data_IF_435253971966
#
_entry.id   IF_435253971966
#
_cell.length_a   1.000
_cell.length_b   1.000
_cell.length_c   1.000
_cell.angle_alpha   90.00
_cell.angle_beta   90.00
_cell.angle_gamma   90.00
#
_symmetry.space_group_name_H-M   'P 1'
#
loop_
_entity.id
_entity.type
_entity.pdbx_description
1 polymer ?
#
# COMPACT_ATOMS: atom_id res chain seq x y z
N UNK A 1 39.41 0.49 -27.58
CA UNK A 1 38.21 -0.30 -28.35
C UNK A 1 38.48 -1.82 -27.81
N UNK A 2 37.97 -1.93 -26.53
CA UNK A 2 37.98 -3.53 -25.80
C UNK A 2 36.92 -4.10 -25.89
N UNK A 3 36.55 -5.04 -26.78
CA UNK A 3 35.12 -5.62 -27.00
C UNK A 3 35.20 -6.53 -25.42
N UNK A 4 34.47 -6.17 -24.50
CA UNK A 4 33.57 -6.93 -23.43
C UNK A 4 33.24 -8.22 -24.04
N UNK A 5 33.72 -9.24 -24.00
CA UNK A 5 33.23 -10.26 -24.38
C UNK A 5 32.32 -11.19 -23.10
N UNK A 6 30.77 -11.35 -22.96
CA UNK A 6 30.18 -12.25 -22.05
C UNK A 6 30.26 -13.28 -22.51
N UNK A 7 30.45 -14.70 -22.11
CA UNK A 7 30.39 -15.68 -21.70
C UNK A 7 28.59 -16.47 -22.10
N UNK A 8 28.59 -16.75 -22.92
CA UNK A 8 27.20 -16.86 -23.61
C UNK A 8 26.55 -18.57 -22.88
N UNK A 9 25.01 -18.85 -22.48
CA UNK A 9 24.22 -19.19 -22.80
C UNK A 9 24.66 -20.33 -23.88
N UNK A 10 25.23 -21.71 -23.85
CA UNK A 10 24.84 -22.00 -25.41
C UNK A 10 25.19 -21.92 -26.51
N UNK A 11 26.88 -21.05 -26.81
CA UNK A 11 27.18 -20.82 -28.09
C UNK A 11 26.14 -19.38 -28.47
N UNK A 12 24.98 -18.96 -28.12
CA UNK A 12 24.62 -17.83 -28.76
C UNK A 12 24.84 -16.74 -28.15
N UNK A 13 26.41 -16.00 -29.40
CA UNK A 13 26.39 -15.03 -29.34
C UNK A 13 25.36 -13.63 -29.98
N UNK A 14 25.19 -12.66 -29.07
CA UNK A 14 24.64 -11.15 -29.66
C UNK A 14 25.62 -10.38 -29.84
N UNK A 15 25.46 -10.10 -30.88
CA UNK A 15 26.45 -9.40 -31.61
C UNK A 15 26.26 -7.49 -31.08
N UNK A 16 26.80 -6.81 -30.19
CA UNK A 16 26.35 -5.53 -29.91
C UNK A 16 27.79 -4.67 -30.12
N UNK A 17 27.72 -3.72 -30.87
CA UNK A 17 28.82 -2.40 -30.91
C UNK A 17 28.56 -1.58 -29.36
N UNK A 18 29.85 -1.06 -28.82
CA UNK A 18 29.27 -0.54 -27.92
C UNK A 18 28.50 0.31 -27.61
N UNK A 19 28.24 1.30 -28.50
CA UNK A 19 26.28 1.83 -28.73
C UNK A 19 24.98 0.80 -28.75
N UNK A 20 25.36 -0.45 -29.18
CA UNK A 20 24.31 -1.28 -29.24
C UNK A 20 23.87 -2.05 -27.75
N UNK A 21 25.17 -1.94 -27.27
CA UNK A 21 25.93 -2.82 -25.97
C UNK A 21 24.89 -1.76 -24.83
N UNK A 22 25.05 -0.30 -24.93
CA UNK A 22 24.31 0.33 -24.27
C UNK A 22 23.43 0.91 -24.44
N UNK A 23 22.77 1.13 -25.30
CA UNK A 23 20.98 1.03 -25.94
C UNK A 23 20.52 -0.28 -25.66
N UNK A 24 20.77 -1.42 -25.48
CA UNK A 24 20.26 -2.41 -25.38
C UNK A 24 20.06 -2.37 -23.90
N UNK A 25 21.02 -2.30 -22.92
CA UNK A 25 20.86 -2.26 -21.25
C UNK A 25 19.92 -1.09 -21.26
N UNK A 26 20.28 0.06 -21.48
CA UNK A 26 18.99 0.98 -20.77
C UNK A 26 17.86 0.48 -21.09
N UNK A 27 17.19 -0.20 -22.54
CA UNK A 27 16.32 -0.48 -23.28
C UNK A 27 16.03 -1.72 -21.74
N UNK A 28 16.75 -2.28 -21.41
CA UNK A 28 16.58 -3.62 -20.48
C UNK A 28 15.83 -3.12 -19.11
N UNK A 29 16.70 -1.63 -19.14
CA UNK A 29 16.38 -1.50 -17.64
C UNK A 29 15.23 -0.64 -17.57
N UNK A 30 15.16 0.34 -18.68
CA UNK A 30 13.52 0.92 -18.65
C UNK A 30 12.06 -0.02 -18.58
N UNK A 31 12.34 -1.41 -19.55
CA UNK A 31 11.44 -2.81 -19.41
C UNK A 31 11.29 -3.11 -17.94
N UNK A 32 12.46 -3.29 -17.38
CA UNK A 32 12.47 -3.72 -15.91
C UNK A 32 12.11 -2.72 -14.72
N UNK A 33 11.94 -1.63 -15.27
CA UNK A 33 11.25 -0.20 -14.25
C UNK A 33 9.78 -0.70 -14.88
N UNK A 34 9.47 -0.83 -15.89
CA UNK A 34 8.01 -0.69 -16.49
C UNK A 34 7.31 -2.16 -15.61
N UNK A 35 7.86 -3.37 -15.78
CA UNK A 35 7.51 -4.17 -14.84
C UNK A 35 7.03 -4.01 -13.21
N UNK A 36 8.31 -3.51 -13.01
CA UNK A 36 7.95 -3.05 -11.24
C UNK A 36 6.85 -2.00 -11.34
N UNK A 37 6.90 -1.15 -12.36
CA UNK A 37 5.36 -0.10 -12.19
C UNK A 37 4.32 -0.57 -12.38
N UNK A 38 3.95 -2.09 -13.29
CA UNK A 38 2.70 -2.57 -13.57
C UNK A 38 2.66 -3.25 -12.00
N UNK A 39 3.25 -3.52 -10.71
CA UNK A 39 3.11 -4.14 -9.60
C UNK A 39 3.12 -3.34 -8.46
N UNK A 40 3.74 -2.11 -8.77
CA UNK A 40 3.72 -1.17 -7.50
C UNK A 40 3.78 0.18 -8.73
N UNK A 41 2.33 0.89 -8.86
CA UNK A 41 2.13 1.98 -9.11
C UNK A 41 2.98 3.03 -9.63
N UNK A 42 4.04 3.43 -8.33
CA UNK A 42 4.32 4.52 -7.68
C UNK A 42 5.54 4.64 -8.19
N UNK A 43 6.41 3.38 -8.46
CA UNK A 43 7.62 2.90 -8.47
C UNK A 43 8.21 3.56 -9.51
N UNK A 44 7.41 3.54 -11.09
CA UNK A 44 8.46 4.16 -12.33
C UNK A 44 8.79 5.47 -11.57
N UNK A 45 7.91 6.41 -11.55
CA UNK A 45 7.75 7.81 -11.59
C UNK A 45 8.80 8.24 -10.32
N UNK A 46 8.99 7.37 -9.13
CA UNK A 46 9.73 7.23 -7.76
C UNK A 46 11.06 7.31 -7.96
N UNK A 47 11.46 6.45 -8.95
CA UNK A 47 12.71 5.82 -9.81
C UNK A 47 13.62 6.20 -10.23
N UNK A 48 12.62 7.45 -11.43
CA UNK A 48 13.37 8.16 -12.35
C UNK A 48 13.50 9.62 -11.44
N UNK A 49 12.83 9.92 -10.47
CA UNK A 49 13.25 11.13 -9.77
C UNK A 49 14.28 11.20 -8.67
N UNK A 50 14.40 9.67 -7.83
CA UNK A 50 15.56 9.35 -7.25
C UNK A 50 16.73 9.21 -7.89
N UNK A 51 16.96 8.53 -9.37
CA UNK A 51 18.20 8.15 -10.06
C UNK A 51 18.74 10.19 -10.24
N UNK A 52 17.47 10.83 -10.80
CA UNK A 52 17.39 12.58 -11.36
C UNK A 52 18.29 13.26 -9.68
N UNK A 53 17.75 13.12 -8.57
CA UNK A 53 18.09 13.80 -7.59
C UNK A 53 19.52 12.88 -7.23
N UNK A 54 19.69 11.89 -7.11
CA UNK A 54 21.11 11.19 -6.97
C UNK A 54 22.72 11.82 -7.89
N UNK A 55 21.96 11.92 -9.33
CA UNK A 55 22.84 12.24 -10.07
C UNK A 55 23.16 14.19 -10.04
N UNK A 56 22.04 14.72 -9.85
CA UNK A 56 22.31 16.00 -9.45
C UNK A 56 23.16 16.04 -8.02
N UNK A 57 22.88 15.20 -6.69
CA UNK A 57 23.92 15.47 -5.77
C UNK A 57 25.27 14.71 -5.91
N UNK A 58 25.42 13.76 -6.76
CA UNK A 58 26.78 13.35 -7.01
C UNK A 58 27.86 14.68 -7.27
N UNK A 59 27.10 14.93 -8.76
CA UNK A 59 27.77 16.52 -9.94
C UNK A 59 28.43 17.22 -8.40
N UNK A 60 27.25 18.08 -7.56
CA UNK A 60 27.33 18.93 -6.57
C UNK A 60 28.86 18.37 -5.75
N UNK A 61 28.69 17.13 -5.35
CA UNK A 61 29.40 16.66 -4.54
C UNK A 61 31.00 16.55 -5.16
N UNK A 62 31.29 17.07 -6.71
CA UNK A 62 32.11 16.48 -7.69
C UNK A 62 32.86 15.43 -8.21
N UNK A 63 31.59 14.31 -7.91
CA UNK A 63 32.16 13.14 -8.03
C UNK A 63 31.94 12.93 -10.34
N UNK A 64 33.11 11.87 -10.19
CA UNK A 64 33.11 11.72 -11.73
C UNK A 64 31.96 11.18 -12.66
N UNK A 65 31.85 11.20 -13.81
CA UNK A 65 31.00 11.17 -14.86
C UNK A 65 30.42 9.14 -14.59
N UNK A 66 31.57 8.51 -14.49
CA UNK A 66 30.90 7.02 -14.27
C UNK A 66 30.45 6.77 -12.80
N UNK A 67 30.79 7.56 -11.93
CA UNK A 67 30.50 7.50 -10.43
C UNK A 67 28.71 7.91 -10.55
N UNK A 68 28.38 8.75 -11.57
CA UNK A 68 27.41 9.65 -11.74
C UNK A 68 26.08 8.99 -12.54
N UNK A 69 26.66 7.75 -13.14
CA UNK A 69 26.41 6.76 -13.86
C UNK A 69 25.92 5.86 -13.37
N UNK A 70 26.72 5.23 -12.65
CA UNK A 70 26.59 4.50 -11.35
C UNK A 70 25.39 4.83 -10.49
N UNK A 71 25.09 6.19 -10.08
CA UNK A 71 24.05 6.83 -9.47
C UNK A 71 22.79 6.83 -10.40
N UNK A 72 23.06 6.83 -11.17
CA UNK A 72 21.95 6.75 -12.59
C UNK A 72 20.96 5.69 -12.69
N UNK A 73 21.75 4.57 -12.88
CA UNK A 73 21.15 3.45 -12.97
C UNK A 73 20.92 2.85 -11.61
N UNK A 74 21.96 2.68 -10.59
CA UNK A 74 21.91 1.96 -9.15
C UNK A 74 20.61 3.05 -8.49
N UNK A 75 20.03 3.97 -8.90
CA UNK A 75 18.99 5.15 -8.30
C UNK A 75 17.64 4.84 -9.28
N UNK A 76 17.89 4.10 -10.43
CA UNK A 76 16.84 3.33 -11.16
C UNK A 76 16.29 2.29 -10.55
N UNK A 77 17.38 1.41 -10.51
CA UNK A 77 16.43 0.13 -9.92
C UNK A 77 17.17 -0.15 -8.74
N UNK A 78 16.82 0.63 -7.63
CA UNK A 78 17.11 0.30 -6.21
C UNK A 78 16.19 -0.51 -5.10
N UNK A 79 15.35 -0.36 -6.13
CA UNK A 79 13.64 -0.84 -5.73
C UNK A 79 13.06 -2.22 -6.33
N UNK A 80 14.20 -2.61 -7.16
CA UNK A 80 13.80 -3.98 -8.02
C UNK A 80 13.97 -4.88 -7.20
N UNK A 81 13.81 -5.42 -6.62
CA UNK A 81 13.81 -6.73 -5.79
C UNK A 81 12.15 -6.47 -5.26
N UNK A 82 11.71 -5.18 -5.26
CA UNK A 82 9.79 -5.49 -4.50
C UNK A 82 9.17 -6.07 -6.29
N UNK A 83 9.65 -6.78 -6.97
CA UNK A 83 9.61 -7.59 -7.67
C UNK A 83 9.20 -9.36 -7.00
N UNK A 84 9.95 -9.36 -6.03
CA UNK A 84 9.88 -10.86 -5.18
C UNK A 84 9.21 -10.52 -3.82
N UNK A 85 8.31 -9.57 -3.67
CA UNK A 85 7.71 -9.36 -2.54
C UNK A 85 6.23 -9.54 -2.86
N UNK A 86 5.69 -10.67 -1.92
CA UNK A 86 4.50 -11.07 -2.57
C UNK A 86 3.31 -9.52 -2.47
N UNK A 87 2.14 -10.38 -3.13
CA UNK A 87 1.31 -8.42 -2.81
C UNK A 87 1.09 -8.03 -2.16
N UNK A 88 0.81 -9.38 -1.05
CA UNK A 88 -0.39 -8.89 0.54
C UNK A 88 0.99 -8.16 1.54
N UNK A 89 1.95 -8.31 1.16
CA UNK A 89 3.29 -7.03 1.66
C UNK A 89 3.15 -6.05 0.76
N UNK A 90 3.29 -6.02 0.11
CA UNK A 90 4.02 -5.04 -1.33
C UNK A 90 2.69 -3.91 -1.48
N UNK A 91 0.96 -4.65 -1.31
CA UNK A 91 -0.02 -3.28 -1.57
C UNK A 91 -0.63 -3.22 -0.63
N UNK A 92 0.23 -3.97 0.89
CA UNK A 92 -0.60 -3.75 2.25
C UNK A 92 -0.95 -2.22 2.62
N UNK A 93 -2.03 -1.64 2.62
CA UNK A 93 -2.85 -0.11 3.23
C UNK A 93 -2.18 -0.31 4.62
N UNK A 94 -1.23 0.65 5.10
CA UNK A 94 -1.22 1.35 6.35
C UNK A 94 -0.06 0.84 7.23
N UNK A 95 0.33 0.43 8.29
CA UNK A 95 1.17 -0.20 9.05
C UNK A 95 1.86 -1.67 9.15
N UNK A 96 2.78 -1.84 8.42
CA UNK A 96 3.77 -3.65 8.33
C UNK A 96 3.35 -4.01 9.83
N UNK A 97 2.91 -5.12 9.90
CA UNK A 97 3.46 -6.12 10.92
C UNK A 97 5.10 -6.20 11.13
N UNK A 98 6.09 -6.67 12.43
CA UNK A 98 7.16 -6.90 12.21
C UNK A 98 7.42 -7.76 11.09
N UNK A 99 6.41 -9.20 10.91
CA UNK A 99 6.55 -10.06 10.05
C UNK A 99 7.02 -9.64 8.72
N UNK A 100 5.73 -8.69 8.03
CA UNK A 100 5.62 -8.17 6.99
C UNK A 100 6.60 -6.82 6.83
N UNK A 101 7.44 -6.37 7.65
CA UNK A 101 8.57 -5.48 7.76
C UNK A 101 9.66 -6.47 7.41
N UNK A 102 9.39 -7.22 8.06
CA UNK A 102 10.88 -8.38 7.65
C UNK A 102 10.96 -8.74 6.36
N UNK A 103 9.82 -8.87 5.36
CA UNK A 103 9.87 -9.55 4.17
C UNK A 103 9.70 -8.33 3.24
N UNK A 104 9.31 -7.28 3.61
CA UNK A 104 9.33 -6.31 2.87
C UNK A 104 11.11 -5.43 2.55
N UNK A 105 11.69 -5.71 3.43
CA UNK A 105 13.23 -5.34 3.40
C UNK A 105 13.62 -6.42 3.56
N UNK A 106 13.59 -7.61 2.96
CA UNK A 106 14.01 -8.31 2.35
C UNK A 106 14.15 -7.85 0.55
N UNK A 107 13.45 -7.25 -0.51
CA UNK A 107 13.49 -6.52 -1.23
C UNK A 107 15.04 -6.14 -1.20
N UNK A 108 15.80 -5.46 -0.78
CA UNK A 108 17.18 -4.81 -0.90
C UNK A 108 18.44 -6.30 -1.14
N UNK A 109 18.45 -6.89 -0.24
CA UNK A 109 19.03 -7.87 -0.47
C UNK A 109 18.42 -9.31 -1.82
N UNK A 110 17.48 -9.38 -2.20
CA UNK A 110 16.75 -10.39 -3.50
C UNK A 110 17.19 -9.41 -4.66
N UNK A 111 17.06 -7.96 -4.52
CA UNK A 111 17.18 -6.93 -5.46
C UNK A 111 19.09 -6.98 -5.75
N UNK A 112 19.78 -6.90 -5.08
CA UNK A 112 21.01 -6.87 -5.33
C UNK A 112 21.65 -8.51 -5.71
N UNK A 113 21.23 -9.86 -4.91
CA UNK A 113 21.14 -11.01 -5.85
C UNK A 113 20.89 -10.70 -7.43
N UNK A 114 19.63 -10.51 -7.83
CA UNK A 114 19.96 -10.57 -9.11
C UNK A 114 20.93 -9.69 -10.25
N UNK A 115 21.81 -9.22 -9.24
CA UNK A 115 22.61 -8.63 -10.71
C UNK A 115 24.06 -8.77 -9.65
N UNK A 116 24.16 -10.01 -8.94
CA UNK A 116 26.07 -10.18 -8.14
C UNK A 116 26.11 -11.37 -9.53
N UNK A 117 27.40 -11.16 -9.56
CA UNK A 117 28.20 -12.29 -10.31
C UNK A 117 28.16 -11.71 -11.50
N UNK A 118 27.35 -11.23 -12.40
CA UNK A 118 26.64 -10.86 -13.69
C UNK A 118 27.80 -9.77 -14.33
N UNK A 119 28.68 -9.01 -13.92
CA UNK A 119 29.68 -7.96 -15.12
C UNK A 119 28.78 -6.47 -14.69
N UNK A 120 28.46 -6.59 -13.44
CA UNK A 120 27.38 -5.17 -13.50
C UNK A 120 28.71 -4.48 -12.58
N UNK A 121 28.38 -3.04 -12.58
CA UNK A 121 29.20 -2.18 -11.70
C UNK A 121 28.83 -2.68 -10.20
N UNK A 122 29.68 -2.72 -9.45
CA UNK A 122 29.61 -3.25 -7.97
C UNK A 122 28.97 -2.14 -7.32
N UNK A 123 29.39 -0.77 -7.68
CA UNK A 123 28.40 0.70 -7.03
C UNK A 123 26.82 0.21 -7.04
N UNK A 124 26.59 -0.23 -7.99
CA UNK A 124 24.90 -0.01 -8.66
C UNK A 124 24.53 -1.47 -7.42
N UNK A 125 24.75 -2.31 -7.86
CA UNK A 125 24.87 -3.49 -6.20
C UNK A 125 24.67 -3.22 -4.78
N UNK A 126 25.98 -2.08 -4.84
CA UNK A 126 25.97 -2.04 -3.77
C UNK A 126 24.60 -0.82 -2.81
N UNK A 127 24.06 0.29 -3.75
CA UNK A 127 22.91 0.79 -4.25
C UNK A 127 22.07 0.14 -4.03
N UNK A 128 21.17 -0.87 -4.72
CA UNK A 128 20.04 -1.84 -3.97
C UNK A 128 20.13 -2.41 -2.97
N UNK A 129 21.57 -2.96 -2.59
CA UNK A 129 21.54 -3.62 -1.62
C UNK A 129 21.66 -2.86 -0.22
N UNK A 130 22.03 -1.52 0.07
CA UNK A 130 22.45 -0.88 1.01
C UNK A 130 21.63 0.73 0.95
N UNK A 131 20.93 1.33 0.33
CA UNK A 131 20.24 2.53 0.26
C UNK A 131 19.35 2.58 1.01
N UNK A 132 18.87 1.45 2.40
CA UNK A 132 18.14 1.46 3.25
C UNK A 132 19.28 1.30 4.81
N UNK A 133 20.34 1.30 4.24
CA UNK A 133 21.52 1.50 5.22
C UNK A 133 21.37 2.85 6.06
N UNK A 134 21.77 3.08 7.22
CA UNK A 134 21.54 4.26 7.75
C UNK A 134 23.24 4.43 8.98
N UNK A 135 23.72 5.80 9.35
CA UNK A 135 25.06 5.99 9.78
C UNK A 135 25.30 5.86 11.12
N UNK A 136 24.30 5.65 11.35
CA UNK A 136 23.89 4.95 13.06
C UNK A 136 23.93 3.36 13.55
N UNK A 137 23.87 2.51 11.90
CA UNK A 137 23.51 1.32 12.05
C UNK A 137 22.24 0.94 12.32
N UNK A 138 21.19 1.80 12.52
CA UNK A 138 19.85 1.36 12.55
C UNK A 138 18.91 0.94 11.57
N UNK A 139 19.88 0.77 10.11
CA UNK A 139 19.13 0.01 8.97
C UNK A 139 19.13 -0.86 8.75
N UNK A 140 18.71 -1.55 7.63
CA UNK A 140 18.82 -2.78 6.96
C UNK A 140 19.24 -3.09 5.65
N UNK A 141 19.87 -4.11 4.54
CA UNK A 141 19.79 -5.33 5.33
C UNK A 141 20.79 -6.03 6.54
N UNK A 142 22.16 -4.81 6.26
CA UNK A 142 23.02 -5.42 7.01
C UNK A 142 23.22 -4.69 8.39
N UNK A 143 22.77 -3.80 8.58
CA UNK A 143 22.92 -2.38 9.81
C UNK A 143 24.24 -1.88 10.30
N UNK A 144 25.06 -1.54 8.93
CA UNK A 144 25.87 -1.11 8.72
C UNK A 144 26.09 0.36 9.14
N UNK A 145 27.25 0.86 10.45
CA UNK A 145 27.65 1.79 10.92
C UNK A 145 27.94 3.03 8.99
N UNK A 146 28.35 4.10 9.32
CA UNK A 146 29.21 5.16 8.19
C UNK A 146 30.24 4.81 7.80
N UNK A 147 31.48 3.81 8.74
CA UNK A 147 32.34 3.30 7.73
C UNK A 147 32.22 2.38 7.19
N UNK A 148 31.19 1.41 6.76
CA UNK A 148 31.06 0.17 5.89
C UNK A 148 30.32 0.67 4.62
N UNK A 149 29.74 1.96 4.13
CA UNK A 149 29.39 2.81 3.55
C UNK A 149 29.69 3.04 2.71
N UNK A 150 29.66 3.53 1.64
CA UNK A 150 30.29 4.11 0.53
C UNK A 150 29.41 5.74 0.20
N UNK A 151 29.69 6.18 -0.48
CA UNK A 151 28.98 7.49 -0.88
C UNK A 151 27.97 7.46 -1.41
N UNK A 152 28.13 6.32 -2.58
CA UNK A 152 26.45 5.52 -3.60
C UNK A 152 25.12 5.81 -2.83
N UNK A 153 25.25 4.56 -2.05
CA UNK A 153 24.24 4.15 -1.19
C UNK A 153 23.19 5.82 -0.26
N UNK A 154 24.41 6.49 0.65
CA UNK A 154 24.17 7.60 1.24
C UNK A 154 23.57 8.44 0.24
N UNK A 155 24.45 8.47 -0.89
CA UNK A 155 23.43 9.70 -1.82
C UNK A 155 21.80 9.34 -2.06
N UNK A 156 21.71 8.08 -2.50
CA UNK A 156 20.43 7.14 -2.36
C UNK A 156 18.98 7.55 -1.94
N UNK A 157 20.17 6.76 -0.50
CA UNK A 157 18.95 7.16 0.86
C UNK A 157 18.63 8.73 1.17
N UNK A 158 19.50 9.11 0.75
CA UNK A 158 18.61 10.83 0.92
C UNK A 158 17.92 11.48 -0.06
N UNK A 159 17.82 11.07 -1.43
CA UNK A 159 17.29 10.97 -2.19
C UNK A 159 15.78 10.48 -2.42
N UNK A 160 15.62 9.14 -2.20
CA UNK A 160 14.85 8.30 -1.81
C UNK A 160 14.16 8.42 -0.37
N UNK A 161 14.26 9.15 0.46
CA UNK A 161 13.12 9.63 1.30
C UNK A 161 13.09 10.32 1.06
N UNK A 162 13.36 11.88 0.31
CA UNK A 162 12.91 12.96 0.26
C UNK A 162 12.03 12.81 -0.92
N UNK A 163 12.12 11.78 -2.10
CA UNK A 163 11.16 11.75 -2.92
C UNK A 163 9.99 11.28 -2.13
N UNK A 164 10.18 10.59 -1.72
CA UNK A 164 9.03 9.75 -0.51
C UNK A 164 8.42 10.75 0.23
N UNK A 165 8.77 11.90 0.96
CA UNK A 165 8.12 13.08 1.71
C UNK A 165 6.97 13.56 1.15
N UNK A 166 8.09 14.44 -0.52
CA UNK A 166 7.40 15.21 -1.44
C UNK A 166 6.44 14.52 -2.01
N UNK A 167 6.54 13.32 -2.86
CA UNK A 167 5.17 12.87 -3.63
C UNK A 167 4.50 12.63 -3.00
N UNK A 168 3.15 12.75 -3.94
CA UNK A 168 1.93 12.45 -3.56
C UNK A 168 1.92 11.04 -3.83
N UNK A 169 1.30 10.66 -2.65
CA UNK A 169 0.81 8.88 -2.43
C UNK A 169 -0.21 8.81 -1.78
N UNK A 170 -1.40 7.61 -2.15
CA UNK A 170 -2.86 7.65 -1.79
C UNK A 170 -2.81 7.55 -0.72
N UNK A 171 -1.99 7.62 -0.14
CA UNK A 171 -1.99 6.41 1.82
C UNK A 171 -1.24 7.74 2.49
N UNK A 172 -1.20 8.95 1.99
CA UNK A 172 -0.07 9.93 2.49
C UNK A 172 0.54 11.24 1.40
N UNK A 173 -0.58 12.49 2.36
CA UNK A 173 -0.36 14.00 1.66
C UNK A 173 1.05 13.91 1.47
N UNK A 174 0.89 14.89 0.30
CA UNK A 174 2.89 15.44 -0.21
C UNK A 174 2.98 16.46 1.50
N UNK A 175 3.88 16.67 1.37
CA UNK A 175 5.05 17.72 2.07
C UNK A 175 5.11 18.90 1.22
N UNK A 176 5.36 19.74 1.55
CA UNK A 176 6.46 20.71 1.51
C UNK A 176 7.72 20.58 1.37
N UNK A 177 8.37 20.73 -0.11
CA UNK A 177 9.74 20.67 -0.10
C UNK A 177 10.86 21.43 1.40
N UNK A 178 10.21 22.51 2.09
CA UNK A 178 10.69 22.82 3.20
C UNK A 178 10.52 21.72 4.34
N UNK A 179 9.22 21.09 4.61
CA UNK A 179 8.97 20.32 5.67
C UNK A 179 9.53 18.90 5.39
N UNK A 180 9.99 18.53 4.12
CA UNK A 180 10.71 17.34 3.77
C UNK A 180 11.92 17.63 4.26
N UNK A 181 13.00 19.06 3.87
CA UNK A 181 14.30 19.44 4.78
C UNK A 181 13.97 19.24 5.71
N UNK A 182 13.07 20.30 6.31
CA UNK A 182 13.30 20.02 8.35
C UNK A 182 13.53 18.38 8.76
N UNK A 183 12.65 17.32 7.84
CA UNK A 183 12.57 16.16 8.48
C UNK A 183 14.11 15.36 8.30
N UNK A 184 14.97 15.55 7.07
CA UNK A 184 15.78 14.98 6.56
C UNK A 184 17.31 15.77 7.50
N UNK A 185 16.72 16.90 7.86
CA UNK A 185 17.71 17.68 9.37
C UNK A 185 18.01 16.84 10.35
N UNK A 186 16.70 16.52 10.89
CA UNK A 186 16.77 15.79 12.03
C UNK A 186 17.00 14.27 11.85
N UNK A 187 16.88 13.99 10.73
CA UNK A 187 18.18 12.54 10.77
C UNK A 187 19.03 12.41 10.47
N UNK A 188 20.06 13.64 9.80
CA UNK A 188 20.61 14.14 9.85
C UNK A 188 21.56 13.96 11.50
N UNK A 189 20.46 14.86 12.24
CA UNK A 189 21.36 15.50 14.17
C UNK A 189 21.14 13.90 14.87
N UNK A 190 20.23 13.28 14.02
CA UNK A 190 20.12 11.97 14.63
C UNK A 190 21.34 10.88 14.43
N UNK A 191 22.15 11.07 13.23
CA UNK A 191 23.58 10.63 12.48
C UNK A 191 22.94 9.25 11.97
N UNK A 192 22.01 9.44 10.93
CA UNK A 192 21.43 8.48 10.23
C UNK A 192 21.66 8.86 8.86
N UNK A 193 21.52 9.64 8.45
CA UNK A 193 21.93 10.65 7.17
C UNK A 193 23.59 11.22 6.97
N UNK A 194 23.92 11.29 5.76
CA UNK A 194 25.27 12.19 5.62
C UNK A 194 24.49 13.73 5.57
N UNK A 195 25.17 14.29 5.97
CA UNK A 195 25.13 16.16 6.50
C UNK A 195 25.70 17.18 5.57
N UNK A 196 26.71 15.54 4.52
CA UNK A 196 27.34 16.53 3.25
C UNK A 196 26.23 16.48 2.14
N UNK A 197 26.00 15.18 2.08
CA UNK A 197 24.80 15.09 0.69
C UNK A 197 23.60 15.86 1.17
N UNK A 198 23.06 15.52 2.45
CA UNK A 198 21.65 16.44 2.06
C UNK A 198 21.87 17.64 2.52
N UNK A 199 22.77 18.78 2.59
CA UNK A 199 23.64 19.89 2.58
C UNK A 199 23.24 20.55 0.68
N UNK A 200 23.66 18.94 -0.23
CA UNK A 200 24.03 19.26 -1.24
C UNK A 200 22.40 19.16 -1.80
N UNK A 201 21.22 18.37 -1.03
CA UNK A 201 19.83 17.76 -1.95
C UNK A 201 19.31 19.31 -1.43
N UNK A 202 19.65 19.84 -0.19
CA UNK A 202 18.90 21.38 -0.19
C UNK A 202 19.29 22.19 -0.98
N UNK A 203 20.24 22.34 -1.34
CA UNK A 203 20.96 23.42 -2.70
C UNK A 203 20.16 23.08 -3.99
N UNK A 204 20.15 21.74 -4.44
CA UNK A 204 19.58 21.41 -5.63
C UNK A 204 17.80 22.05 -5.16
N UNK A 205 17.04 21.11 -4.86
CA UNK A 205 15.85 21.16 -4.21
C UNK A 205 15.39 22.84 -4.35
N UNK A 206 16.09 24.15 -3.83
CA UNK A 206 16.07 25.09 -3.84
C UNK A 206 15.62 26.03 -5.26
N UNK A 207 16.42 25.18 -6.37
CA UNK A 207 16.31 26.03 -7.53
C UNK A 207 15.84 25.17 -8.63
N UNK A 208 15.37 23.84 -8.27
CA UNK A 208 15.26 22.88 -9.12
C UNK A 208 13.90 21.77 -8.26
N UNK A 209 12.26 21.78 -8.97
CA UNK A 209 11.59 20.67 -8.94
C UNK A 209 11.72 19.30 -9.16
N UNK A 210 11.93 18.74 -8.66
CA UNK A 210 12.37 17.23 -9.12
C UNK A 210 10.92 16.77 -9.08
N UNK A 211 9.61 17.05 -8.80
CA UNK A 211 8.65 16.09 -9.71
C UNK A 211 8.20 16.92 -10.65
N UNK A 212 8.64 17.59 -11.36
CA UNK A 212 9.08 17.76 -12.72
C UNK A 212 9.95 16.69 -13.62
N UNK A 213 10.54 15.88 -13.00
CA UNK A 213 10.85 14.91 -13.30
C UNK A 213 9.92 13.52 -14.22
N UNK A 214 9.00 13.32 -15.47
CA UNK A 214 8.16 12.88 -16.00
C UNK A 214 8.47 12.09 -16.36
N UNK A 215 8.49 10.49 -16.08
CA UNK A 215 8.89 9.76 -17.86
C UNK A 215 7.23 9.51 -18.08
N UNK A 216 7.34 8.75 -19.43
CA UNK A 216 5.92 7.69 -19.82
C UNK A 216 5.25 6.66 -19.28
N UNK A 217 4.53 7.25 -18.08
CA UNK A 217 3.46 6.53 -17.41
C UNK A 217 2.56 5.74 -18.24
N UNK A 218 2.36 4.29 -18.25
CA UNK A 218 1.20 3.64 -19.19
C UNK A 218 -0.09 3.89 -18.44
N UNK A 219 -0.44 4.83 -18.60
CA UNK A 219 -2.15 5.15 -19.20
C UNK A 219 -2.72 4.72 -17.66
N UNK A 220 -3.96 5.41 -17.66
CA UNK A 220 -5.18 5.13 -16.74
C UNK A 220 -5.62 3.42 -15.91
N UNK A 221 -5.16 2.60 -17.07
CA UNK A 221 -5.35 1.15 -16.52
C UNK A 221 -4.82 0.94 -15.30
N UNK A 222 -3.64 1.51 -15.53
CA UNK A 222 -3.04 1.56 -13.66
C UNK A 222 -3.35 1.71 -12.83
N UNK A 223 -3.92 2.82 -12.51
CA UNK A 223 -4.72 3.76 -11.81
C UNK A 223 -5.88 2.73 -11.15
N UNK A 224 -6.83 2.08 -12.37
CA UNK A 224 -7.64 1.25 -12.33
C UNK A 224 -7.31 0.01 -11.77
N UNK A 225 -6.37 -0.74 -12.25
CA UNK A 225 -5.21 -2.48 -11.84
C UNK A 225 -5.22 -1.89 -10.19
N UNK A 226 -4.60 -0.77 -9.78
CA UNK A 226 -4.30 -0.22 -8.39
C UNK A 226 -5.63 -0.42 -7.53
N UNK A 227 -6.74 0.51 -7.81
CA UNK A 227 -8.08 0.19 -7.39
C UNK A 227 -8.81 -1.17 -7.17
N UNK A 228 -8.85 -1.54 -8.24
CA UNK A 228 -8.57 -3.42 -8.66
C UNK A 228 -7.61 -4.15 -7.60
N UNK A 229 -6.61 -3.84 -7.37
CA UNK A 229 -6.21 -4.72 -6.39
C UNK A 229 -6.33 -4.44 -4.78
N UNK A 230 -6.58 -2.98 -4.57
CA UNK A 230 -6.80 -2.33 -3.38
C UNK A 230 -8.35 -3.30 -2.92
N UNK A 231 -9.05 -3.28 -3.88
CA UNK A 231 -10.67 -4.16 -3.66
C UNK A 231 -10.20 -5.58 -3.02
N UNK A 232 -9.39 -6.01 -4.07
CA UNK A 232 -8.80 -7.48 -4.06
C UNK A 232 -8.29 -7.98 -2.84
N UNK A 233 -7.29 -6.64 -2.17
CA UNK A 233 -6.56 -7.31 -0.73
C UNK A 233 -7.76 -6.96 0.03
N UNK A 234 -8.90 -5.72 0.03
CA UNK A 234 -9.64 -6.13 1.28
C UNK A 234 -11.08 -7.40 1.17
N UNK A 235 -10.93 -8.28 0.19
CA UNK A 235 -12.31 -9.15 -0.02
C UNK A 235 -11.64 -10.06 0.73
N UNK A 236 -12.48 -10.69 1.65
CA UNK A 236 -12.72 -11.74 1.97
C UNK A 236 -12.59 -13.04 1.45
N UNK A 237 -11.40 -13.91 0.93
CA UNK A 237 -11.73 -14.98 -0.08
C UNK A 237 -12.90 -16.10 0.16
N UNK A 238 -13.95 -16.50 1.62
CA UNK A 238 -14.84 -17.19 1.81
C UNK A 238 -16.20 -16.71 1.23
N UNK A 239 -16.95 -15.05 1.35
CA UNK A 239 -17.58 -14.99 1.45
C UNK A 239 -17.65 -13.82 0.15
N UNK A 240 -16.56 -13.44 -0.28
CA UNK A 240 -16.73 -12.41 -1.37
C UNK A 240 -17.06 -10.93 -0.84
N UNK A 241 -16.95 -11.02 0.86
CA UNK A 241 -17.76 -9.39 1.44
C UNK A 241 -15.87 -9.00 1.62
N UNK A 242 -16.04 -7.64 1.69
CA UNK A 242 -14.62 -6.83 1.66
C UNK A 242 -15.08 -6.65 3.49
N UNK A 243 -13.26 -7.04 3.82
CA UNK A 243 -13.04 -6.50 5.26
C UNK A 243 -14.25 -5.30 5.74
N UNK A 244 -14.02 -5.08 6.81
CA UNK A 244 -14.43 -4.22 7.43
C UNK A 244 -13.50 -2.67 7.54
N UNK A 245 -12.33 -3.18 7.49
CA UNK A 245 -10.96 -2.13 7.37
C UNK A 245 -11.14 -1.75 5.51
N UNK A 246 -11.55 -2.29 4.97
CA UNK A 246 -11.80 -1.48 3.51
C UNK A 246 -12.09 0.02 3.64
N UNK A 247 -13.11 -0.15 4.68
CA UNK A 247 -14.24 1.25 4.72
C UNK A 247 -12.89 2.62 5.46
N UNK A 248 -11.70 1.85 6.05
CA UNK A 248 -10.82 3.50 6.29
C UNK A 248 -10.18 3.55 5.19
N UNK A 249 -9.34 2.38 4.49
CA UNK A 249 -9.17 2.81 3.02
C UNK A 249 -9.45 3.43 1.71
N UNK A 250 -11.00 3.14 2.30
CA UNK A 250 -11.52 3.78 0.95
C UNK A 250 -11.75 5.93 1.53
N UNK A 251 -12.08 5.84 2.74
CA UNK A 251 -11.58 7.26 3.46
C UNK A 251 -10.40 7.89 3.27
N UNK A 252 -9.23 7.16 3.55
CA UNK A 252 -8.12 7.78 3.59
C UNK A 252 -7.73 7.81 1.76
N UNK A 253 -8.05 7.00 0.98
CA UNK A 253 -7.22 6.72 -0.19
C UNK A 253 -8.05 7.84 -2.02
N UNK A 254 -9.27 8.77 -1.30
CA UNK A 254 -10.23 8.95 -1.78
C UNK A 254 -10.10 10.11 -2.21
N UNK A 255 -10.67 10.86 -3.09
CA UNK A 255 -10.96 12.59 -2.68
C UNK A 255 -11.89 12.54 -2.25
N UNK A 256 -12.85 12.20 -2.28
CA UNK A 256 -14.36 12.36 -1.52
C UNK A 256 -14.49 11.11 -0.52
N UNK A 257 -13.89 10.96 0.88
CA UNK A 257 -14.26 10.06 1.74
C UNK A 257 -16.35 9.68 1.79
N UNK A 258 -16.08 8.27 2.32
CA UNK A 258 -17.41 7.83 2.48
C UNK A 258 -18.13 8.55 3.31
N UNK A 259 -17.37 8.75 4.67
CA UNK A 259 -17.68 9.26 5.88
C UNK A 259 -18.54 11.05 5.39
N UNK A 260 -18.09 11.31 3.83
CA UNK A 260 -18.07 13.25 3.77
C UNK A 260 -19.80 13.17 3.90
N UNK A 261 -20.67 12.18 3.39
CA UNK A 261 -22.14 12.20 3.70
C UNK A 261 -22.52 11.61 4.62
N UNK A 262 -24.19 11.60 5.14
CA UNK A 262 -24.40 10.93 5.93
C UNK A 262 -24.46 9.48 5.66
N UNK A 263 -24.17 8.34 6.46
CA UNK A 263 -24.33 7.52 6.60
C UNK A 263 -25.13 6.70 7.65
N UNK A 264 -25.08 5.03 6.94
CA UNK A 264 -25.92 4.09 8.20
C UNK A 264 -25.16 2.89 8.21
N UNK A 265 -24.88 2.28 9.36
CA UNK A 265 -24.27 0.67 9.62
C UNK A 265 -25.36 -0.55 10.11
N UNK A 266 -25.23 -1.30 9.68
CA UNK A 266 -25.61 -2.35 10.23
C UNK A 266 -24.89 -3.17 10.57
N UNK A 267 -25.10 -4.04 11.80
CA UNK A 267 -24.03 -5.30 12.34
C UNK A 267 -24.73 -6.19 12.79
N UNK A 268 -24.81 -7.92 12.25
CA UNK A 268 -25.49 -8.49 12.26
C UNK A 268 -24.04 -10.08 13.13
N UNK A 269 -24.26 -9.84 14.60
CA UNK A 269 -23.34 -10.29 15.30
C UNK A 269 -24.16 -11.61 15.64
N UNK A 270 -23.51 -13.14 15.35
CA UNK A 270 -23.61 -14.13 15.53
C UNK A 270 -23.13 -14.35 17.28
N UNK A 271 -24.26 -15.04 18.20
CA UNK A 271 -24.01 -15.75 19.21
C UNK A 271 -23.53 -16.90 19.12
N UNK A 272 -22.72 -17.27 20.49
CA UNK A 272 -22.48 -18.63 20.67
C UNK A 272 -21.85 -19.20 19.78
N UNK A 273 -21.02 -18.75 18.86
CA UNK A 273 -20.29 -19.24 17.94
C UNK A 273 -19.07 -20.60 18.36
N UNK A 274 -18.56 -20.36 18.91
CA UNK A 274 -17.45 -21.03 19.99
C UNK A 274 -18.16 -22.45 20.04
N UNK A 275 -19.71 -22.49 20.96
CA UNK A 275 -20.39 -23.54 20.91
C UNK A 275 -20.47 -24.24 20.09
N UNK A 276 -21.09 -23.54 18.76
CA UNK A 276 -21.57 -24.67 17.17
C UNK A 276 -20.19 -24.47 16.67
N UNK A 277 -19.26 -23.98 16.59
CA UNK A 277 -17.87 -24.71 16.46
C UNK A 277 -17.31 -26.00 16.71
N UNK A 278 -17.48 -25.77 17.91
CA UNK A 278 -17.25 -27.16 18.93
C UNK A 278 -18.11 -28.81 18.66
N UNK A 279 -19.62 -28.06 18.02
CA UNK A 279 -20.49 -28.86 17.84
C UNK A 279 -20.08 -29.62 15.99
N UNK A 280 -19.77 -28.60 15.48
CA UNK A 280 -20.13 -28.74 13.94
C UNK A 280 -19.11 -28.90 13.25
N UNK A 281 -18.04 -28.05 14.12
CA UNK A 281 -16.21 -28.33 13.60
C UNK A 281 -16.66 -26.81 12.86
N UNK A 282 -15.52 -26.28 12.45
CA UNK A 282 -14.91 -25.02 11.75
C UNK A 282 -15.34 -24.86 10.38
N UNK A 283 -15.02 -25.77 9.68
CA UNK A 283 -15.08 -25.72 8.26
C UNK A 283 -16.26 -25.85 7.67
N UNK A 284 -17.57 -26.55 8.53
CA UNK A 284 -18.85 -26.96 8.29
C UNK A 284 -19.67 -25.45 8.66
N UNK A 285 -18.82 -24.31 9.58
CA UNK A 285 -18.97 -23.44 10.16
C UNK A 285 -19.12 -22.26 9.64
N UNK A 286 -17.90 -22.48 9.11
CA UNK A 286 -17.62 -20.94 8.06
C UNK A 286 -18.52 -21.32 6.44
N UNK A 287 -18.70 -22.48 6.12
CA UNK A 287 -19.71 -22.70 4.64
C UNK A 287 -21.15 -22.14 5.31
N UNK A 288 -21.66 -22.29 6.03
CA UNK A 288 -22.80 -21.90 6.86
C UNK A 288 -22.53 -20.49 7.25
N UNK A 289 -22.01 -20.01 7.85
CA UNK A 289 -21.18 -18.49 7.64
C UNK A 289 -21.56 -17.96 6.11
N UNK A 290 -20.88 -18.29 5.26
CA UNK A 290 -21.04 -17.95 3.85
C UNK A 290 -22.10 -18.13 3.23
N UNK A 291 -22.85 -19.32 3.66
CA UNK A 291 -24.38 -19.34 2.61
C UNK A 291 -25.23 -18.24 3.32
N UNK A 292 -25.52 -17.86 4.51
CA UNK A 292 -26.04 -16.63 5.42
C UNK A 292 -25.72 -15.26 4.71
N UNK A 293 -23.97 -15.26 4.50
CA UNK A 293 -23.48 -13.99 3.47
C UNK A 293 -24.35 -14.20 1.92
N UNK A 294 -23.84 -15.08 1.51
CA UNK A 294 -24.49 -15.21 0.21
C UNK A 294 -25.81 -15.07 -0.23
N UNK A 295 -26.97 -15.38 0.92
CA UNK A 295 -28.77 -14.74 0.58
C UNK A 295 -28.77 -13.82 0.89
N UNK A 296 -27.75 -13.02 2.38
CA UNK A 296 -28.59 -11.73 2.38
C UNK A 296 -27.93 -11.04 1.16
N UNK A 297 -26.84 -10.90 0.44
CA UNK A 297 -26.59 -10.39 -0.84
C UNK A 297 -27.59 -10.39 -1.55
N UNK A 298 -27.85 -11.84 -2.17
CA UNK A 298 -28.87 -11.67 -3.07
C UNK A 298 -30.84 -11.43 -2.78
N UNK A 299 -30.78 -11.43 -1.48
CA UNK A 299 -32.21 -10.93 -1.49
C UNK A 299 -32.19 -9.37 -1.59
N UNK A 300 -31.18 -8.70 -1.26
CA UNK A 300 -30.72 -7.28 -1.49
C UNK A 300 -30.67 -6.76 -2.93
N UNK A 301 -29.72 -7.59 -3.59
CA UNK A 301 -29.34 -7.16 -4.90
C UNK A 301 -30.68 -7.39 -5.93
N UNK A 302 -31.82 -8.22 -5.20
CA UNK A 302 -33.11 -8.53 -5.99
C UNK A 302 -34.01 -7.28 -5.60
N UNK A 303 -33.65 -6.30 -4.96
CA UNK A 303 -34.71 -5.64 -4.34
C UNK A 303 -34.19 -4.05 -4.62
N UNK A 304 -32.74 -3.94 -4.67
CA UNK A 304 -31.57 -2.60 -4.59
C UNK A 304 -31.11 -3.02 -5.50
N UNK A 305 -30.35 -1.78 -6.40
CA UNK A 305 -29.30 -1.96 -7.88
C UNK A 305 -28.26 -1.68 -6.91
N UNK A 306 -27.70 -2.87 -7.40
CA UNK A 306 -25.80 -2.67 -6.24
C UNK A 306 -25.45 -2.42 -7.95
N UNK A 307 -25.65 -2.32 -9.11
CA UNK A 307 -25.03 -2.33 -10.11
C UNK A 307 -23.83 -0.79 -10.17
N UNK A 308 -22.58 -0.92 -10.17
CA UNK A 308 -21.40 0.01 -9.86
C UNK A 308 -21.33 0.91 -10.64
N UNK A 309 -22.89 1.31 -11.21
CA UNK A 309 -22.78 3.08 -12.39
C UNK A 309 -22.84 4.69 -11.43
N UNK A 310 -21.96 4.30 -10.21
CA UNK A 310 -21.35 4.98 -9.50
C UNK A 310 -19.92 5.31 -9.73
N UNK A 311 -19.78 6.33 -8.79
CA UNK A 311 -18.21 6.92 -8.77
C UNK A 311 -18.00 6.59 -6.80
N UNK A 312 -19.26 6.15 -5.84
CA UNK A 312 -19.31 5.35 -4.87
C UNK A 312 -20.09 4.88 -4.57
N UNK A 313 -19.91 3.75 -3.90
CA UNK A 313 -20.41 2.86 -3.58
C UNK A 313 -22.05 2.74 -2.80
N UNK A 314 -23.64 2.63 -2.95
CA UNK A 314 -24.07 3.19 -2.65
C UNK A 314 -24.62 2.18 -1.09
N UNK A 315 -23.93 1.08 -1.16
CA UNK A 315 -23.68 0.20 -0.45
C UNK A 315 -22.70 -0.65 -0.42
N UNK A 316 -22.31 -0.96 1.15
CA UNK A 316 -20.98 -2.24 0.72
C UNK A 316 -21.48 -3.60 1.68
N UNK A 317 -21.18 -4.44 1.37
CA UNK A 317 -20.68 -5.40 2.22
C UNK A 317 -20.04 -5.89 2.98
N UNK A 318 -19.55 -5.85 4.05
CA UNK A 318 -18.38 -5.95 5.24
C UNK A 318 -18.36 -7.00 6.20
N UNK A 319 -17.25 -7.57 6.49
CA UNK A 319 -16.79 -8.39 7.24
C UNK A 319 -16.20 -8.16 8.49
N UNK A 320 -16.01 -8.35 10.25
CA UNK A 320 -15.19 -8.33 10.73
C UNK A 320 -15.63 -9.54 11.61
N UNK A 321 -14.72 -10.65 11.68
CA UNK A 321 -14.11 -11.88 11.91
C UNK A 321 -15.68 -12.48 11.35
N UNK A 322 -16.84 -13.23 12.15
CA UNK A 322 -17.75 -13.91 12.05
C UNK A 322 -18.77 -13.17 11.71
N UNK A 323 -18.81 -11.90 11.72
CA UNK A 323 -19.57 -10.56 11.75
C UNK A 323 -19.95 -9.85 10.55
N UNK A 324 -21.09 -10.17 9.70
CA UNK A 324 -21.44 -9.20 8.79
C UNK A 324 -21.59 -7.47 9.37
N UNK A 325 -21.18 -7.15 8.89
CA UNK A 325 -21.28 -5.48 8.56
C UNK A 325 -21.99 -4.90 7.02
N UNK A 326 -23.16 -4.09 7.17
CA UNK A 326 -23.57 -3.32 5.93
C UNK A 326 -23.14 -1.44 5.89
N UNK A 327 -22.41 -1.23 5.47
CA UNK A 327 -22.77 0.12 5.21
C UNK A 327 -23.66 0.87 4.17
N UNK A 328 -24.03 1.81 4.63
CA UNK A 328 -25.40 2.24 3.29
C UNK A 328 -25.48 4.05 3.29
N UNK A 329 -25.91 4.10 2.39
CA UNK A 329 -26.37 6.07 2.23
C UNK A 329 -27.73 5.78 1.90
N UNK A 330 -28.42 5.14 2.34
CA UNK A 330 -29.93 5.17 1.76
C UNK A 330 -30.69 5.70 2.74
N UNK A 331 -31.88 6.45 1.82
CA UNK A 331 -32.95 7.05 2.58
C UNK A 331 -33.64 6.23 3.49
N UNK A 332 -34.61 6.75 4.35
CA UNK A 332 -35.45 6.23 5.97
C UNK A 332 -36.19 4.95 4.89
N UNK A 333 -37.03 5.37 3.75
CA UNK A 333 -37.55 3.98 3.14
C UNK A 333 -36.93 2.76 2.89
N UNK A 334 -36.03 3.52 2.36
CA UNK A 334 -34.64 1.86 1.71
C UNK A 334 -33.97 1.33 2.83
N UNK A 335 -33.76 1.93 4.12
CA UNK A 335 -33.47 1.82 5.36
C UNK A 335 -34.39 0.77 5.87
N UNK A 336 -35.81 1.05 5.77
CA UNK A 336 -36.78 0.46 6.58
C UNK A 336 -36.68 -1.28 5.80
N UNK A 337 -36.23 -0.74 4.24
CA UNK A 337 -36.77 -2.34 3.32
C UNK A 337 -35.40 -3.14 3.85
N UNK A 338 -34.14 -2.56 3.81
CA UNK A 338 -33.06 -3.09 4.24
C UNK A 338 -33.09 -3.89 5.79
N UNK A 339 -33.61 -3.29 6.79
CA UNK A 339 -34.30 -4.00 8.16
C UNK A 339 -34.63 -4.92 7.82
N UNK A 340 -35.75 -5.29 6.92
CA UNK A 340 -36.86 -6.36 6.74
C UNK A 340 -35.80 -7.47 6.23
N UNK A 341 -35.19 -7.14 5.03
CA UNK A 341 -34.50 -8.15 4.28
C UNK A 341 -33.17 -8.89 5.01
N UNK A 342 -32.64 -8.17 6.04
CA UNK A 342 -31.79 -8.31 7.25
C UNK A 342 -32.51 -9.11 8.20
N UNK A 343 -33.53 -9.08 8.93
CA UNK A 343 -34.41 -9.88 9.60
C UNK A 343 -35.16 -11.23 9.19
N UNK A 344 -35.30 -10.79 8.11
CA UNK A 344 -35.78 -12.71 7.04
C UNK A 344 -34.32 -13.28 6.71
N UNK A 345 -33.11 -12.72 6.67
CA UNK A 345 -32.36 -13.78 6.66
C UNK A 345 -31.39 -14.37 8.25
N UNK A 346 -31.71 -13.68 9.18
CA UNK A 346 -31.91 -13.78 10.18
C UNK A 346 -32.63 -14.48 11.36
N UNK A 347 -33.83 -14.52 10.71
CA UNK A 347 -34.96 -15.48 11.07
C UNK A 347 -34.50 -17.12 10.87
N UNK A 348 -34.28 -16.73 9.05
CA UNK A 348 -34.11 -17.96 8.35
C UNK A 348 -32.62 -18.90 8.77
N UNK A 349 -31.60 -18.37 9.01
CA UNK A 349 -30.50 -18.56 9.73
C UNK A 349 -30.44 -19.53 11.22
N UNK A 350 -31.70 -19.06 11.98
CA UNK A 350 -31.70 -19.44 13.57
C UNK A 350 -32.57 -20.43 13.42
N UNK A 351 -33.82 -20.42 12.24
CA UNK A 351 -34.78 -21.48 11.87
C UNK A 351 -33.91 -22.90 11.40
N UNK A 352 -32.85 -22.26 10.72
CA UNK A 352 -32.30 -23.76 9.84
C UNK A 352 -31.05 -24.06 10.51
N UNK A 353 -30.27 -23.23 11.16
CA UNK A 353 -29.09 -23.89 11.26
C UNK A 353 -28.59 -23.66 13.30
N UNK A 354 -30.47 -22.92 13.51
CA UNK A 354 -29.98 -22.68 15.09
C UNK A 354 -29.12 -21.98 15.43
N UNK A 355 -28.99 -20.76 14.79
CA UNK A 355 -27.69 -19.86 15.04
C UNK A 355 -28.60 -18.52 15.12
N UNK A 356 -28.07 -18.24 16.79
CA UNK A 356 -28.48 -16.66 17.35
C UNK A 356 -27.80 -15.51 16.17
N UNK A 357 -28.74 -14.63 15.95
CA UNK A 357 -28.15 -13.44 15.67
C UNK A 357 -28.77 -12.05 16.00
N UNK A 358 -27.97 -11.05 15.94
CA UNK A 358 -28.46 -9.70 16.99
C UNK A 358 -27.98 -8.73 15.48
N UNK A 359 -29.38 -7.84 15.55
CA UNK A 359 -29.00 -7.02 14.39
C UNK A 359 -29.27 -5.88 14.93
N UNK A 360 -27.72 -4.46 14.87
CA UNK A 360 -27.82 -3.74 15.50
C UNK A 360 -27.82 -2.79 14.26
N UNK A 361 -28.34 -1.21 14.55
CA UNK A 361 -28.02 -0.59 13.44
C UNK A 361 -28.15 1.08 13.90
N UNK A 362 -27.21 1.66 13.41
CA UNK A 362 -26.60 2.98 13.76
C UNK A 362 -26.92 4.40 12.43
N UNK A 363 -27.10 5.38 12.38
CA UNK A 363 -27.16 6.39 11.33
C UNK A 363 -26.14 7.34 12.08
N UNK A 364 -25.25 7.67 11.01
CA UNK A 364 -24.36 9.13 11.51
C UNK A 364 -24.47 10.24 10.42
N UNK A 365 -23.86 11.37 10.87
CA UNK A 365 -23.92 12.23 10.06
C UNK A 365 -22.66 12.47 9.56
N UNK A 366 -22.56 13.30 8.47
CA UNK A 366 -21.48 13.65 7.67
C UNK A 366 -20.47 14.13 8.46
N UNK A 367 -19.12 13.27 7.97
CA UNK A 367 -18.01 13.55 9.21
C UNK A 367 -18.08 12.66 10.25
N UNK A 368 -18.51 12.07 10.71
CA UNK A 368 -18.52 11.02 11.79
C UNK A 368 -17.22 9.74 11.12
N UNK A 369 -16.13 9.36 12.18
CA UNK A 369 -15.18 9.10 11.45
C UNK A 369 -15.67 7.26 11.73
N UNK A 370 -15.42 6.58 10.80
CA UNK A 370 -15.70 5.07 10.79
C UNK A 370 -15.20 3.90 12.20
N UNK A 371 -14.32 4.80 12.80
CA UNK A 371 -13.68 4.13 14.12
C UNK A 371 -14.24 4.00 15.31
N UNK A 372 -14.78 5.27 15.10
CA UNK A 372 -16.32 5.66 16.18
C UNK A 372 -17.71 5.12 16.08
N UNK A 373 -17.97 5.20 14.77
CA UNK A 373 -19.14 4.52 13.91
C UNK A 373 -19.13 3.28 14.59
N UNK A 374 -17.84 2.21 14.47
CA UNK A 374 -17.31 0.65 14.90
C UNK A 374 -17.86 0.54 16.09
N UNK A 375 -17.18 1.43 17.08
CA UNK A 375 -17.20 1.38 18.47
C UNK A 375 -18.48 1.51 19.39
N UNK A 376 -19.67 2.27 18.45
CA UNK A 376 -20.91 3.07 19.02
C UNK A 376 -21.65 1.35 18.38
N UNK A 377 -21.35 0.55 17.27
CA UNK A 377 -22.07 -0.47 17.15
C UNK A 377 -21.82 -1.46 17.55
N UNK A 378 -21.04 -1.53 17.98
CA UNK A 378 -20.47 -3.14 18.70
C UNK A 378 -20.22 -2.77 20.09
N UNK A 379 -20.85 -1.55 20.94
CA UNK A 379 -20.43 -1.75 22.21
C UNK A 379 -21.81 -2.33 22.67
N UNK A 380 -21.48 -3.24 23.62
CA UNK A 380 -22.15 -3.93 24.46
C UNK A 380 -23.67 -2.40 24.84
N UNK A 381 -24.58 -2.69 24.77
CA UNK A 381 -25.79 -2.43 25.53
C UNK A 381 -25.50 -2.36 26.41
N UNK A 382 -25.15 -0.84 27.65
CA UNK A 382 -24.83 -0.45 28.78
C UNK A 382 -26.71 -0.22 29.23
N UNK A 383 -26.79 -1.24 29.80
CA UNK A 383 -27.93 -1.56 30.45
C UNK A 383 -28.70 0.08 30.83
N UNK A 384 -29.22 0.82 30.46
CA UNK A 384 -30.02 2.00 30.68
C UNK A 384 -30.85 1.75 32.47
N UNK A 385 -29.87 1.94 33.10
CA UNK A 385 -30.71 2.62 34.49
C UNK A 385 -29.82 3.92 35.35
N UNK A 386 -30.17 5.46 35.15
CA UNK A 386 -30.18 6.12 36.06
C UNK A 386 -29.86 7.60 35.61
N UNK A 387 -31.17 8.13 35.21
CA UNK A 387 -31.95 9.82 35.70
C UNK A 387 -30.92 10.70 34.82
N UNK A 388 -31.35 11.08 33.63
CA UNK A 388 -31.50 12.63 33.09
C UNK A 388 -32.24 13.16 34.35
N UNK A 389 -32.38 14.06 34.98
CA UNK A 389 -33.16 14.70 35.32
C UNK A 389 -34.02 16.07 34.55
N UNK A 390 -35.36 15.97 34.34
CA UNK A 390 -35.85 16.89 33.69
C UNK A 390 -35.26 18.48 33.98
N UNK A 391 -34.98 19.46 33.31
CA UNK A 391 -35.07 20.97 33.03
C UNK A 391 -35.92 21.39 32.16
N UNK A 392 -36.86 22.08 32.28
CA UNK A 392 -37.35 23.15 31.86
C UNK A 392 -37.20 23.88 30.51
#
# INVERSE_FOLDING_TARGET
MTQMTYEAIDGFRINLNDRGVHYVFDSFLDILLQLLAYRDHYTYQHSLRVAALSCRIGERLGLAEDEILALEHGGLIHDIGKLSIPDDVLLKPGRFSPVDRCIMNSHSLIGARLFENRGIDERIVEIILRHHERLDGSGYPEGLGATGLSIFPRIVAAADVYEALTARRPYKPDRSSAEALDLLWLDVRDGKLDGAVVEALATEVRDWNPLTVQGHNPVEDLVRLEDFRQTCYFREPLSQFYSYRYLFSFDQNRQTPLSAAPYALFALCFKHLKRHNQQRGYLEMDEILCAIGERLQERIAARVDLSPRQQEPPLLFLKKGADYIIYNRFDRQRCRLLRRLVADCINEADVRWGLECECRHRHFDAGEPFALALDLLFAAEVNSDCTRPDTT
#
